data_IF_310352111499
#
_entry.id   IF_310352111499
#
_cell.length_a   1.000
_cell.length_b   1.000
_cell.length_c   1.000
_cell.angle_alpha   90.00
_cell.angle_beta   90.00
_cell.angle_gamma   90.00
#
_symmetry.space_group_name_H-M   'P 1'
#
loop_
_entity.id
_entity.type
_entity.pdbx_description
1 polymer ?
#
# COMPACT_ATOMS: atom_id res chain seq x y z
N UNK A 1 -0.90 -8.09 -0.48
CA UNK A 1 -0.65 -7.03 -1.80
C UNK A 1 0.67 -6.58 -1.59
N UNK A 2 1.06 -7.01 -2.76
CA UNK A 2 2.64 -6.95 -2.71
C UNK A 2 3.28 -5.79 -3.41
N UNK A 3 2.96 -4.95 -3.48
CA UNK A 3 3.26 -3.34 -3.82
C UNK A 3 4.36 -2.46 -3.33
N UNK A 4 5.59 -3.44 -2.57
CA UNK A 4 6.77 -2.35 -2.29
C UNK A 4 7.95 -2.68 -3.24
N UNK A 5 9.26 -1.46 -2.74
CA UNK A 5 9.85 -1.97 -3.37
C UNK A 5 10.15 -3.13 -3.35
N UNK A 6 10.35 -4.13 -4.20
CA UNK A 6 10.92 -5.28 -4.07
C UNK A 6 12.54 -5.69 -4.47
N UNK A 7 12.81 -6.37 -3.47
CA UNK A 7 14.69 -6.64 -3.66
C UNK A 7 15.37 -7.22 -2.51
N UNK A 8 16.87 -7.64 -2.89
CA UNK A 8 17.86 -7.51 -2.04
C UNK A 8 18.23 -5.88 -1.48
N UNK A 9 17.90 -4.96 -0.39
CA UNK A 9 18.66 -4.26 0.70
C UNK A 9 17.23 -3.40 0.39
N UNK A 10 16.34 -3.58 0.63
CA UNK A 10 14.92 -3.22 0.40
C UNK A 10 14.40 -3.44 2.14
N UNK A 11 14.44 -1.70 2.95
CA UNK A 11 14.40 -1.83 4.24
C UNK A 11 12.95 -2.00 5.32
N UNK A 12 11.78 -1.97 4.70
CA UNK A 12 10.57 -2.50 5.01
C UNK A 12 10.08 -3.54 4.49
N UNK A 13 11.03 -4.37 4.00
CA UNK A 13 10.58 -6.16 3.67
C UNK A 13 8.96 -6.37 3.94
N UNK A 14 8.88 -7.53 4.95
CA UNK A 14 7.51 -7.80 6.06
C UNK A 14 6.20 -6.63 5.51
N UNK A 15 6.61 -5.51 5.74
CA UNK A 15 5.96 -4.46 5.97
C UNK A 15 5.24 -3.68 4.91
N UNK A 16 5.84 -4.30 3.49
CA UNK A 16 5.59 -3.78 2.40
C UNK A 16 3.85 -4.13 2.16
N UNK A 17 3.50 -5.65 2.46
CA UNK A 17 2.07 -5.59 2.04
C UNK A 17 0.89 -4.81 3.35
N UNK A 18 2.02 -4.42 4.07
CA UNK A 18 0.45 -3.16 5.55
C UNK A 18 0.59 -2.00 4.81
N UNK A 19 1.91 -1.48 4.59
CA UNK A 19 2.06 -0.14 3.51
C UNK A 19 0.93 0.06 2.40
N UNK A 20 1.13 -1.23 1.49
CA UNK A 20 0.03 -1.00 0.00
C UNK A 20 -1.72 -1.45 0.67
N UNK A 21 -1.64 -1.99 1.72
CA UNK A 21 -2.60 -1.80 2.46
C UNK A 21 -3.40 -0.65 2.58
N UNK A 22 -2.81 0.19 3.43
CA UNK A 22 -3.06 1.64 4.13
C UNK A 22 -3.25 2.08 3.24
N UNK A 23 -2.35 2.26 2.06
CA UNK A 23 -2.76 3.30 0.79
C UNK A 23 -4.24 2.86 0.26
N UNK A 24 -4.63 1.52 0.14
CA UNK A 24 -5.11 1.21 -0.85
C UNK A 24 -6.45 1.67 0.11
N UNK A 25 -6.36 1.43 1.77
CA UNK A 25 -7.60 1.89 2.35
C UNK A 25 -7.89 3.05 2.26
N UNK A 26 -7.27 3.85 2.20
CA UNK A 26 -7.12 5.38 2.15
C UNK A 26 -8.19 6.03 0.76
N UNK A 27 -7.59 4.99 -0.09
CA UNK A 27 -8.03 5.22 -1.04
C UNK A 27 -9.30 4.74 -1.48
N UNK A 28 -9.60 3.80 -0.84
CA UNK A 28 -11.12 2.93 -1.35
C UNK A 28 -12.63 3.99 -0.23
N UNK A 29 -11.48 4.06 0.79
CA UNK A 29 -12.47 5.58 1.95
C UNK A 29 -12.91 6.49 1.30
N UNK A 30 -11.61 6.88 0.73
CA UNK A 30 -12.11 8.32 0.16
C UNK A 30 -13.18 8.13 -1.09
N UNK A 31 -12.93 7.22 -1.90
CA UNK A 31 -14.20 6.67 -2.86
C UNK A 31 -15.27 6.22 -2.77
N UNK A 32 -15.65 5.90 -1.51
CA UNK A 32 -16.96 5.16 -1.47
C UNK A 32 -16.53 3.33 -2.10
N UNK A 33 -15.39 2.78 -1.87
CA UNK A 33 -15.21 1.21 -3.10
C UNK A 33 -15.11 0.46 -1.39
N UNK A 34 -15.80 -0.40 -2.01
CA UNK A 34 -15.48 -2.03 -0.99
C UNK A 34 -13.92 -2.63 -1.60
N UNK A 35 -13.86 -3.18 -0.37
CA UNK A 35 -12.55 -4.00 -0.56
C UNK A 35 -12.73 -5.57 -0.61
N UNK A 36 -12.87 -6.21 -1.47
CA UNK A 36 -13.02 -7.70 -1.46
C UNK A 36 -11.73 -8.65 -1.29
N UNK A 37 -11.85 -9.33 -0.11
CA UNK A 37 -10.34 -10.40 -0.63
C UNK A 37 -10.79 -12.02 -0.97
N UNK A 38 -10.45 -12.47 -1.47
CA UNK A 38 -10.71 -14.02 -2.22
C UNK A 38 -10.07 -14.81 -1.03
N UNK A 39 -10.33 -16.31 -0.99
CA UNK A 39 -9.91 -17.24 -0.20
C UNK A 39 -8.52 -17.21 0.04
N UNK A 40 -8.05 -17.81 1.16
CA UNK A 40 -6.42 -17.91 1.24
C UNK A 40 -6.20 -19.59 0.78
N UNK A 41 -5.50 -19.45 -0.47
CA UNK A 41 -5.04 -20.53 -1.02
C UNK A 41 -3.56 -20.99 -0.97
N UNK A 42 -3.13 -20.36 0.25
CA UNK A 42 -1.27 -20.59 0.80
C UNK A 42 -1.23 -21.07 1.62
N UNK A 43 -0.72 -22.82 1.13
CA UNK A 43 -0.18 -23.11 2.60
C UNK A 43 0.95 -22.63 2.28
N UNK A 44 1.94 -21.97 3.55
CA UNK A 44 2.63 -21.67 3.96
C UNK A 44 3.80 -22.60 4.84
N UNK A 45 4.72 -23.31 4.10
CA UNK A 45 5.49 -24.13 4.85
C UNK A 45 6.64 -23.58 4.94
N UNK A 46 6.71 -22.54 6.46
CA UNK A 46 7.89 -21.60 6.46
C UNK A 46 8.85 -22.46 7.54
N UNK A 47 10.31 -22.68 6.90
CA UNK A 47 11.10 -22.61 7.61
C UNK A 47 12.66 -21.78 7.54
N UNK A 48 12.75 -20.64 8.42
CA UNK A 48 13.69 -19.87 8.32
C UNK A 48 14.00 -19.29 9.96
N UNK A 49 14.93 -18.99 10.14
CA UNK A 49 15.76 -18.41 11.76
C UNK A 49 15.14 -17.57 12.03
N UNK A 50 13.90 -17.54 13.02
CA UNK A 50 12.72 -15.48 12.86
C UNK A 50 14.27 -14.51 13.27
N UNK A 51 15.37 -14.44 13.66
CA UNK A 51 16.31 -13.71 14.39
C UNK A 51 16.92 -13.22 13.77
N UNK A 52 16.89 -13.95 12.50
CA UNK A 52 17.62 -13.21 11.05
C UNK A 52 16.81 -12.08 10.41
N UNK A 53 15.43 -12.59 10.65
CA UNK A 53 14.33 -11.45 9.81
C UNK A 53 14.41 -10.04 10.72
N UNK A 54 14.25 -10.46 11.77
CA UNK A 54 14.15 -9.45 13.11
C UNK A 54 15.29 -8.43 13.01
N UNK A 55 16.30 -9.19 12.50
CA UNK A 55 17.56 -8.11 12.30
C UNK A 55 17.73 -6.60 11.28
N UNK A 56 16.93 -7.72 10.07
CA UNK A 56 16.72 -7.18 8.80
C UNK A 56 15.38 -6.02 8.93
N UNK A 57 14.37 -6.32 9.60
CA UNK A 57 13.10 -5.62 9.33
C UNK A 57 13.33 -4.53 10.95
N UNK A 58 14.65 -4.69 11.54
CA UNK A 58 13.77 -3.63 13.07
C UNK A 58 13.82 -2.17 12.50
N UNK A 59 13.75 -1.59 11.97
CA UNK A 59 13.76 -0.25 11.34
C UNK A 59 11.92 -0.20 11.25
N UNK A 60 11.56 -0.97 10.44
CA UNK A 60 10.11 -0.88 10.14
C UNK A 60 9.34 -1.43 11.57
N UNK A 61 9.64 -2.01 12.29
CA UNK A 61 9.38 -2.11 13.81
C UNK A 61 9.03 -0.01 14.17
N UNK A 62 9.87 0.20 14.41
CA UNK A 62 9.94 1.62 14.87
C UNK A 62 9.26 2.48 13.87
N UNK A 63 9.12 2.33 12.87
CA UNK A 63 8.51 3.49 11.57
C UNK A 63 7.02 3.19 11.55
N UNK A 64 6.54 2.26 12.20
CA UNK A 64 4.99 1.41 12.10
C UNK A 64 4.10 2.78 13.03
N UNK A 65 5.23 3.51 14.11
CA UNK A 65 3.95 4.23 14.69
C UNK A 65 3.93 5.63 13.92
N UNK A 66 5.09 6.26 13.12
CA UNK A 66 4.96 7.03 12.51
C UNK A 66 3.32 6.72 11.15
N UNK A 67 4.02 6.36 10.81
CA UNK A 67 3.31 4.91 9.82
C UNK A 67 1.63 5.34 9.81
N UNK A 68 0.98 4.84 11.21
CA UNK A 68 -0.28 4.21 11.72
C UNK A 68 -0.64 5.77 11.55
N UNK A 69 -0.07 6.58 12.36
CA UNK A 69 -0.54 7.98 12.72
C UNK A 69 -0.55 8.83 11.60
N UNK A 70 0.00 8.63 10.75
CA UNK A 70 -0.15 9.24 9.11
C UNK A 70 -1.24 8.60 8.19
N UNK A 71 -1.32 7.96 8.35
CA UNK A 71 -2.39 7.13 7.65
C UNK A 71 -4.31 7.19 8.13
N UNK A 72 -3.60 6.81 9.11
CA UNK A 72 -5.16 7.47 10.16
C UNK A 72 -5.48 8.97 9.87
N UNK A 73 -4.27 9.68 9.68
CA UNK A 73 -4.82 11.19 9.70
C UNK A 73 -4.93 11.73 8.00
N UNK A 74 -4.59 10.17 7.26
CA UNK A 74 -5.02 11.04 5.81
C UNK A 74 -5.59 11.26 5.36
N UNK A 75 -6.35 12.84 5.02
CA UNK A 75 -7.18 13.05 4.15
C UNK A 75 -6.87 13.39 2.75
N UNK A 76 -7.40 12.94 1.76
CA UNK A 76 -7.18 13.03 0.38
C UNK A 76 -8.30 13.98 -0.06
N UNK A 77 -8.22 14.77 -1.39
CA UNK A 77 -8.51 15.99 -1.32
C UNK A 77 -10.10 15.64 -2.27
N UNK A 78 -10.98 16.76 -2.15
CA UNK A 78 -12.42 16.00 -2.64
C UNK A 78 -12.66 16.15 -4.30
N UNK A 79 -11.29 16.76 -4.79
CA UNK A 79 -11.53 16.41 -6.08
C UNK A 79 -10.20 15.51 -6.94
N UNK A 80 -10.10 14.55 -5.92
CA UNK A 80 -9.33 13.26 -6.43
C UNK A 80 -10.31 12.51 -6.52
N UNK A 81 -11.33 12.40 -7.57
CA UNK A 81 -12.54 11.12 -8.08
C UNK A 81 -11.95 9.61 -9.08
N UNK A 82 -10.78 9.67 -8.91
CA UNK A 82 -10.05 8.58 -9.88
C UNK A 82 -8.88 8.10 -8.61
N UNK A 83 -8.72 6.78 -9.03
CA UNK A 83 -7.71 6.08 -8.20
C UNK A 83 -5.85 6.30 -8.46
N UNK A 84 -5.78 6.94 -9.88
CA UNK A 84 -4.94 7.77 -10.28
C UNK A 84 -4.65 9.06 -9.71
N UNK A 85 -5.57 9.89 -9.51
CA UNK A 85 -5.41 10.94 -8.76
C UNK A 85 -5.43 10.80 -7.61
N UNK A 86 -6.14 10.22 -6.61
CA UNK A 86 -6.09 9.95 -5.89
C UNK A 86 -4.29 8.99 -4.75
N UNK A 87 -3.86 8.48 -5.99
CA UNK A 87 -2.61 7.83 -5.75
C UNK A 87 -1.06 9.00 -5.75
N UNK A 88 -1.27 9.99 -6.92
CA UNK A 88 -0.87 11.20 -6.78
C UNK A 88 -0.51 11.83 -5.72
N UNK A 89 -1.43 12.20 -5.29
CA UNK A 89 -1.95 13.18 -4.02
C UNK A 89 -1.21 12.55 -2.72
N UNK A 90 -1.97 11.22 -2.24
CA UNK A 90 -1.09 10.21 -1.45
C UNK A 90 0.22 10.69 -1.39
N UNK A 91 1.30 10.27 -2.92
CA UNK A 91 2.18 10.22 -3.06
C UNK A 91 2.95 11.87 -2.41
N UNK A 92 2.24 12.72 -3.22
CA UNK A 92 2.94 13.86 -2.35
C UNK A 92 2.46 13.93 -0.59
N UNK A 93 1.87 13.70 -0.31
CA UNK A 93 1.86 13.57 1.69
C UNK A 93 2.92 12.83 2.03
N UNK A 94 2.91 11.72 0.93
CA UNK A 94 4.21 10.54 2.06
C UNK A 94 5.45 11.86 1.68
N UNK A 95 6.06 12.04 0.39
CA UNK A 95 7.15 12.66 0.12
C UNK A 95 6.84 13.82 1.28
N UNK A 96 6.02 15.05 1.94
CA UNK A 96 6.01 15.77 2.26
C UNK A 96 6.27 15.45 3.86
N UNK A 97 5.58 14.13 4.42
CA UNK A 97 5.61 13.72 5.74
C UNK A 97 6.39 12.59 5.87
N UNK A 98 6.53 11.48 5.56
CA UNK A 98 7.11 10.48 5.91
C UNK A 98 8.70 10.73 4.96
N UNK A 99 9.11 11.23 3.91
CA UNK A 99 10.25 11.55 3.47
C UNK A 99 10.74 12.27 4.76
N UNK A 100 10.83 12.35 5.76
CA UNK A 100 11.99 13.08 6.63
C UNK A 100 11.94 12.26 7.33
N UNK A 101 10.78 10.78 7.85
CA UNK A 101 11.24 9.79 8.80
C UNK A 101 12.04 9.07 8.19
N UNK A 102 12.69 8.83 7.07
CA UNK A 102 13.49 8.24 6.09
C UNK A 102 13.52 8.51 4.57
N UNK A 103 14.96 8.87 4.01
CA UNK A 103 14.95 8.82 2.56
C UNK A 103 14.16 7.58 1.99
N UNK A 104 14.37 6.78 2.32
CA UNK A 104 13.43 5.55 1.69
C UNK A 104 11.67 5.85 1.24
N UNK A 105 11.16 6.30 2.23
CA UNK A 105 9.60 6.70 1.61
C UNK A 105 9.80 7.93 0.41
N UNK A 106 10.85 8.89 0.14
CA UNK A 106 10.80 9.18 -1.23
C UNK A 106 10.74 8.77 -1.66
N UNK A 107 11.68 7.37 -2.12
CA UNK A 107 11.27 6.49 -3.50
C UNK A 107 10.02 5.61 -3.11
N UNK A 108 9.77 5.34 -1.72
CA UNK A 108 8.78 4.49 -2.08
C UNK A 108 7.29 5.69 -2.57
N UNK A 109 7.44 6.72 -2.05
CA UNK A 109 6.10 7.68 -2.40
C UNK A 109 6.72 8.00 -4.35
N UNK A 110 7.24 7.41 -4.60
CA UNK A 110 7.71 7.26 -6.36
C UNK A 110 7.24 6.11 -6.51
N UNK A 111 7.28 5.35 -6.42
CA UNK A 111 6.82 3.95 -6.69
C UNK A 111 5.06 3.47 -6.45
N UNK A 112 5.11 4.33 -5.42
CA UNK A 112 3.43 4.25 -5.47
C UNK A 112 2.82 4.64 -6.57
N UNK A 113 3.43 5.67 -7.40
CA UNK A 113 2.76 5.76 -8.69
C UNK A 113 2.21 4.71 -9.35
N UNK A 114 3.51 3.77 -9.81
CA UNK A 114 3.50 2.56 -10.38
C UNK A 114 2.25 1.71 -9.76
N UNK A 115 1.76 1.78 -8.51
CA UNK A 115 0.65 0.73 -8.03
C UNK A 115 -0.92 1.21 -8.81
N UNK A 116 -1.05 2.92 -9.25
CA UNK A 116 -2.62 3.16 -9.59
C UNK A 116 -2.74 2.43 -10.57
N UNK A 117 -1.47 2.02 -11.98
CA UNK A 117 -1.83 1.29 -13.10
C UNK A 117 -2.18 -0.16 -12.99
N UNK A 118 -1.71 0.01 -12.01
CA UNK A 118 -1.70 -1.92 -11.59
C UNK A 118 -3.38 -2.10 -10.80
N UNK A 119 -3.72 -1.21 -9.91
CA UNK A 119 -5.03 -0.94 -9.36
C UNK A 119 -5.92 -0.91 -10.85
N UNK A 120 -6.06 -0.31 -11.30
CA UNK A 120 -6.82 0.37 -12.44
C UNK A 120 -7.38 -1.15 -13.46
N UNK A 121 -6.43 -1.92 -13.12
CA UNK A 121 -6.88 -3.77 -14.06
C UNK A 121 -7.86 -4.77 -13.27
N UNK A 122 -8.01 -3.93 -12.32
CA UNK A 122 -8.44 -4.29 -10.79
C UNK A 122 -9.92 -3.80 -10.54
N UNK A 123 -10.36 -3.01 -11.60
CA UNK A 123 -11.63 -2.17 -11.09
C UNK A 123 -12.50 -2.84 -12.50
N UNK A 124 -13.76 -2.89 -12.19
CA UNK A 124 -14.86 -2.93 -13.20
C UNK A 124 -15.19 -1.94 -14.00
N UNK A 125 -14.62 -2.49 -15.44
CA UNK A 125 -15.02 -1.39 -16.52
C UNK A 125 -16.51 -0.99 -16.78
N UNK A 126 -17.26 -0.32 -15.79
CA UNK A 126 -18.51 -0.84 -16.20
C UNK A 126 -19.15 0.17 -15.24
N UNK A 127 -20.62 1.14 -15.13
CA UNK A 127 -20.95 2.12 -14.82
C UNK A 127 -20.79 1.85 -13.35
N UNK A 128 -20.57 2.61 -12.37
CA UNK A 128 -20.07 2.76 -11.15
C UNK A 128 -21.82 3.17 -10.30
N UNK A 129 -22.32 1.83 -9.85
CA UNK A 129 -22.95 1.76 -8.75
C UNK A 129 -22.30 2.17 -7.48
N UNK A 130 -23.16 2.37 -6.42
CA UNK A 130 -23.20 2.72 -5.23
C UNK A 130 -22.49 1.21 -4.16
N UNK A 131 -22.21 0.15 -5.11
CA UNK A 131 -21.76 -1.13 -4.35
C UNK A 131 -20.71 -1.31 -5.48
N UNK A 132 -19.84 -0.52 -5.83
CA UNK A 132 -18.54 -0.66 -6.29
C UNK A 132 -17.41 -1.06 -6.04
N UNK A 133 -17.15 -3.16 -5.79
CA UNK A 133 -16.29 -3.39 -5.26
C UNK A 133 -14.71 -3.63 -5.68
N UNK A 134 -13.92 -3.16 -5.55
CA UNK A 134 -12.43 -3.63 -5.97
C UNK A 134 -12.22 -4.79 -5.96
N UNK A 135 -11.81 -5.58 -7.09
CA UNK A 135 -11.55 -7.38 -6.47
C UNK A 135 -10.11 -7.42 -6.35
N UNK A 136 -9.05 -7.17 -5.89
CA UNK A 136 -7.68 -7.26 -5.56
C UNK A 136 -7.35 -8.59 -5.65
N UNK A 137 -7.23 -9.02 -7.22
CA UNK A 137 -6.42 -10.13 -7.36
C UNK A 137 -5.27 -10.84 -6.92
N UNK A 138 -5.02 -11.50 -6.42
CA UNK A 138 -3.17 -11.74 -5.84
C UNK A 138 -2.47 -12.34 -6.59
N UNK A 139 -2.10 -12.00 -7.92
CA UNK A 139 -1.30 -12.38 -8.88
C UNK A 139 0.15 -12.13 -8.39
N UNK A 140 0.52 -13.03 -7.31
CA UNK A 140 2.19 -13.32 -6.76
C UNK A 140 2.42 -14.07 -7.95
N UNK A 141 3.28 -13.42 -9.32
CA UNK A 141 4.67 -13.98 -10.33
C UNK A 141 5.79 -14.56 -9.36
#
# INVERSE_FOLDING_TARGET
>A
MYFGLMGDGQPIGRYDDMWAGWCIKVICDHLGLGVKTGLPYIWHRKAKNPFVHLKKEYKGIYWQEELILFFQGATLLKECTTVQSCYKELSKQVKAKLGKVDDYFNKLADAILGMSSTCLRSLPTGNRDKHSLITIDFLIL
#
